data_IF_254968458659
#
_entry.id   IF_254968458659
#
_cell.length_a   1.000
_cell.length_b   1.000
_cell.length_c   1.000
_cell.angle_alpha   90.00
_cell.angle_beta   90.00
_cell.angle_gamma   90.00
#
_symmetry.space_group_name_H-M   'P 1'
#
loop_
_entity.id
_entity.type
_entity.pdbx_description
1 polymer ?
#
# COMPACT_ATOMS: atom_id res chain seq x y z
N UNK A 1 20.36 11.99 -15.08
CA UNK A 1 19.76 12.05 -13.52
C UNK A 1 19.85 11.28 -12.72
N UNK A 2 20.57 11.61 -11.70
CA UNK A 2 20.81 10.83 -10.41
C UNK A 2 19.29 10.43 -9.77
N UNK A 3 19.38 9.34 -9.04
CA UNK A 3 18.06 9.12 -8.42
C UNK A 3 17.79 9.98 -7.22
N UNK A 4 19.06 10.83 -6.79
CA UNK A 4 18.71 11.88 -5.54
C UNK A 4 17.91 13.12 -5.88
N UNK A 5 17.58 13.26 -7.30
CA UNK A 5 16.87 14.15 -7.58
C UNK A 5 15.44 13.99 -7.91
N UNK A 6 15.02 12.73 -7.69
CA UNK A 6 13.70 12.28 -7.52
C UNK A 6 12.80 13.10 -6.58
N UNK A 7 11.64 12.84 -7.04
CA UNK A 7 10.66 13.24 -5.74
C UNK A 7 9.52 12.37 -5.38
N UNK A 8 10.43 10.92 -4.52
CA UNK A 8 9.51 9.99 -4.35
C UNK A 8 7.86 10.18 -4.02
N UNK A 9 7.01 9.13 -3.66
CA UNK A 9 5.85 9.23 -2.50
C UNK A 9 5.34 8.26 -2.50
N UNK A 10 5.48 8.04 -0.95
CA UNK A 10 5.00 7.00 0.40
C UNK A 10 6.70 6.72 1.21
N UNK A 11 6.59 5.30 1.64
CA UNK A 11 7.58 4.97 2.20
C UNK A 11 8.85 4.80 1.48
N UNK A 12 9.98 5.97 1.35
CA UNK A 12 11.35 5.18 0.92
C UNK A 12 12.21 5.69 1.91
N UNK A 13 13.33 4.85 1.89
CA UNK A 13 14.61 5.88 1.74
C UNK A 13 15.84 6.05 1.35
N UNK A 14 17.04 6.19 1.84
CA UNK A 14 18.16 6.72 0.51
C UNK A 14 18.89 5.62 1.07
N UNK A 15 19.56 5.30 0.13
CA UNK A 15 20.93 4.38 0.97
C UNK A 15 22.35 5.31 1.01
N UNK A 16 23.36 4.99 1.15
CA UNK A 16 24.37 5.46 1.40
C UNK A 16 25.08 6.27 0.27
N UNK A 17 24.83 5.32 -0.92
CA UNK A 17 25.24 5.87 -2.11
C UNK A 17 24.31 6.85 -3.03
N UNK A 18 23.29 7.54 -2.22
CA UNK A 18 21.80 8.11 -2.23
C UNK A 18 21.09 7.18 -3.43
N UNK A 19 21.12 6.14 -3.95
CA UNK A 19 19.93 5.55 -4.40
C UNK A 19 18.99 5.21 -3.54
N UNK A 20 17.68 5.49 -4.64
CA UNK A 20 16.27 5.58 -3.85
C UNK A 20 15.82 4.45 -3.28
N UNK A 21 15.82 3.85 -2.05
CA UNK A 21 14.93 3.10 -1.65
C UNK A 21 13.36 2.73 -1.73
N UNK A 22 12.94 2.12 -2.44
CA UNK A 22 11.41 1.48 -2.61
C UNK A 22 10.83 1.10 -1.59
N UNK A 23 10.65 1.42 -0.60
CA UNK A 23 10.05 0.04 0.28
C UNK A 23 8.55 0.09 0.12
N UNK A 24 7.47 0.88 0.30
CA UNK A 24 5.89 0.64 0.63
C UNK A 24 5.53 -0.28 -0.83
N UNK A 25 4.47 -0.50 -0.70
CA UNK A 25 3.34 -0.89 -1.93
C UNK A 25 2.99 0.58 -2.55
N UNK A 26 3.00 0.42 -3.54
CA UNK A 26 2.57 1.79 -4.58
C UNK A 26 3.28 2.86 -4.48
N UNK A 27 4.65 2.95 -3.61
CA UNK A 27 5.08 3.95 -3.86
C UNK A 27 5.51 4.48 -4.90
N UNK A 28 6.02 5.56 -5.71
CA UNK A 28 6.20 5.64 -6.91
C UNK A 28 6.51 6.88 -7.05
N UNK A 29 7.81 7.52 -8.27
CA UNK A 29 8.17 8.83 -8.77
C UNK A 29 8.10 8.66 -9.52
N UNK A 30 8.11 10.17 -10.17
CA UNK A 30 8.16 10.61 -11.73
C UNK A 30 8.96 11.33 -12.44
N UNK A 31 9.01 11.21 -13.42
CA UNK A 31 9.96 11.67 -14.75
C UNK A 31 9.83 12.26 -15.84
N UNK A 32 10.34 13.07 -16.56
CA UNK A 32 9.97 12.84 -17.89
C UNK A 32 11.18 13.08 -18.84
N UNK A 33 10.67 12.82 -20.21
CA UNK A 33 12.46 12.59 -21.11
C UNK A 33 11.95 13.11 -22.66
N UNK A 34 12.90 13.18 -23.24
CA UNK A 34 12.61 13.41 -24.94
C UNK A 34 13.25 12.03 -25.68
N UNK A 35 12.54 12.15 -26.93
CA UNK A 35 13.32 11.52 -27.78
C UNK A 35 12.45 10.03 -27.84
N UNK A 36 12.51 8.64 -27.78
CA UNK A 36 11.76 7.27 -28.36
C UNK A 36 12.60 6.69 -27.12
N UNK A 37 12.91 6.62 -26.14
CA UNK A 37 13.82 5.75 -25.13
C UNK A 37 14.46 6.25 -24.06
N UNK A 38 13.75 6.04 -22.86
CA UNK A 38 15.13 5.78 -21.59
C UNK A 38 14.73 4.67 -20.81
N UNK A 39 16.28 4.82 -20.19
CA UNK A 39 16.82 3.74 -19.01
C UNK A 39 16.55 3.84 -17.67
N UNK A 40 15.96 3.00 -16.98
CA UNK A 40 16.37 3.10 -15.18
C UNK A 40 16.95 1.82 -15.08
N UNK A 41 17.83 2.61 -14.24
CA UNK A 41 18.86 1.30 -13.33
C UNK A 41 17.82 0.77 -12.04
N UNK A 42 17.61 -0.07 -11.97
CA UNK A 42 16.93 -0.66 -10.85
C UNK A 42 17.82 -1.92 -10.12
N UNK A 43 18.06 -2.09 -8.80
CA UNK A 43 18.68 -3.29 -8.39
C UNK A 43 17.65 -3.96 -7.18
N UNK A 44 17.95 -4.90 -6.91
CA UNK A 44 17.93 -5.32 -5.48
C UNK A 44 19.48 -5.75 -4.80
N UNK A 45 19.17 -5.62 -2.84
CA UNK A 45 20.76 -5.85 -2.82
C UNK A 45 21.01 -7.54 -2.76
N UNK A 46 19.80 -8.09 -2.47
CA UNK A 46 20.24 -9.98 -2.22
C UNK A 46 19.57 -10.05 -3.65
N UNK A 47 21.01 -11.22 -4.20
CA UNK A 47 21.32 -11.49 -5.47
C UNK A 47 20.52 -12.82 -6.12
N UNK A 48 19.49 -13.36 -4.81
CA UNK A 48 18.91 -14.47 -5.31
C UNK A 48 17.36 -14.32 -5.34
N UNK A 49 17.18 -12.83 -4.92
CA UNK A 49 15.78 -12.50 -4.92
C UNK A 49 15.22 -11.62 -5.92
N UNK A 50 13.89 -11.78 -6.65
CA UNK A 50 13.27 -10.71 -7.45
C UNK A 50 12.37 -9.84 -7.02
N UNK A 51 11.90 -8.82 -7.62
CA UNK A 51 11.05 -8.04 -7.04
C UNK A 51 10.33 -7.57 -8.40
N UNK A 52 9.15 -6.21 -8.69
CA UNK A 52 8.36 -6.02 -9.66
C UNK A 52 8.22 -4.09 -9.32
N UNK A 53 8.36 -4.40 -10.53
CA UNK A 53 8.23 -2.24 -10.95
C UNK A 53 6.87 -2.34 -11.98
N UNK A 54 6.18 -1.52 -11.67
CA UNK A 54 5.69 -1.38 -12.81
C UNK A 54 5.18 0.32 -13.03
N UNK A 55 4.59 0.74 -14.61
CA UNK A 55 4.75 1.90 -14.66
C UNK A 55 3.84 2.68 -15.78
N UNK A 56 3.59 4.23 -15.83
CA UNK A 56 2.59 4.33 -16.60
C UNK A 56 3.68 5.17 -17.33
N UNK A 57 3.21 5.54 -18.95
CA UNK A 57 4.06 6.42 -19.82
C UNK A 57 2.60 7.39 -20.46
N UNK A 58 2.59 8.36 -20.47
CA UNK A 58 1.84 9.12 -20.74
C UNK A 58 0.54 9.30 -20.19
N UNK A 59 0.39 9.00 -18.81
CA UNK A 59 -0.63 8.64 -18.20
C UNK A 59 -1.02 7.05 -18.84
N UNK A 60 -0.73 6.10 -19.46
CA UNK A 60 -1.23 4.96 -19.44
C UNK A 60 -0.25 3.83 -18.81
N UNK A 61 -1.26 2.99 -17.94
CA UNK A 61 -0.24 1.84 -17.70
C UNK A 61 0.24 0.92 -18.87
N UNK A 62 1.67 0.82 -18.43
CA UNK A 62 1.95 -0.35 -19.44
C UNK A 62 2.19 -1.55 -18.77
N UNK A 63 2.71 -1.85 -18.26
CA UNK A 63 3.34 -3.69 -17.53
C UNK A 63 3.58 -3.25 -16.50
N UNK A 64 3.75 -4.66 -15.67
CA UNK A 64 4.72 -4.81 -14.25
C UNK A 64 6.52 -5.43 -15.17
N UNK A 65 7.77 -5.25 -14.69
CA UNK A 65 8.75 -5.19 -15.15
C UNK A 65 9.07 -5.45 -13.98
N UNK A 66 9.91 -7.15 -14.07
CA UNK A 66 10.95 -8.37 -13.03
C UNK A 66 11.77 -7.77 -12.89
N UNK A 67 12.54 -7.40 -11.74
CA UNK A 67 14.05 -7.40 -11.24
C UNK A 67 14.66 -7.97 -10.45
N UNK A 68 15.78 -8.60 -10.55
CA UNK A 68 16.17 -9.99 -10.82
C UNK A 68 17.46 -9.81 -9.97
N UNK A 69 17.84 -9.55 -8.67
CA UNK A 69 18.90 -9.85 -7.62
C UNK A 69 20.05 -8.61 -7.94
N UNK A 70 21.49 -8.14 -8.12
CA UNK A 70 21.89 -7.32 -7.92
C UNK A 70 22.23 -6.68 -9.69
N UNK A 71 21.58 -7.58 -10.32
CA UNK A 71 22.34 -7.11 -11.89
C UNK A 71 21.32 -5.73 -12.32
N UNK A 72 22.23 -4.97 -12.78
CA UNK A 72 22.31 -3.20 -13.29
C UNK A 72 21.75 -3.39 -14.76
N UNK A 73 21.56 -4.35 -15.42
CA UNK A 73 20.95 -4.48 -16.49
C UNK A 73 19.60 -3.45 -16.96
N UNK A 74 20.10 -2.61 -17.32
CA UNK A 74 18.61 -1.09 -17.24
C UNK A 74 17.53 -1.33 -18.33
N UNK A 75 16.11 -1.24 -17.28
CA UNK A 75 14.93 -1.06 -17.95
C UNK A 75 14.89 -0.01 -18.89
N UNK A 76 14.47 -0.69 -20.08
CA UNK A 76 13.93 0.07 -20.99
C UNK A 76 12.90 0.74 -21.26
N UNK A 77 12.40 1.55 -21.26
CA UNK A 77 11.61 2.15 -21.50
C UNK A 77 10.86 2.74 -22.86
N UNK A 78 10.40 2.35 -23.74
CA UNK A 78 10.32 3.14 -24.99
C UNK A 78 8.68 3.27 -24.98
N UNK A 79 8.51 4.62 -25.77
CA UNK A 79 7.73 5.57 -26.47
C UNK A 79 7.99 5.49 -27.98
N UNK A 80 6.04 5.19 -28.16
CA UNK A 80 6.04 5.11 -29.55
C UNK A 80 6.57 6.06 -30.78
N UNK A 81 6.73 7.07 -30.22
CA UNK A 81 6.70 8.38 -31.26
C UNK A 81 7.94 8.88 -30.53
N UNK A 82 8.85 10.30 -31.26
CA UNK A 82 9.34 11.03 -30.74
C UNK A 82 8.72 12.36 -29.73
N UNK A 83 9.27 12.84 -29.01
CA UNK A 83 8.11 14.01 -28.18
C UNK A 83 8.45 13.75 -26.84
N UNK A 84 8.05 14.65 -26.06
CA UNK A 84 8.30 14.47 -24.33
C UNK A 84 7.19 13.85 -23.60
N UNK A 85 7.83 13.23 -23.21
CA UNK A 85 7.28 11.98 -22.23
C UNK A 85 7.38 11.75 -20.98
N UNK A 86 6.02 11.26 -19.99
CA UNK A 86 5.95 11.52 -18.67
C UNK A 86 6.41 9.90 -18.40
N UNK A 87 7.02 9.18 -17.05
CA UNK A 87 6.85 8.17 -17.16
C UNK A 87 7.05 8.20 -15.05
N UNK A 88 5.56 7.91 -14.83
CA UNK A 88 5.85 7.09 -13.21
C UNK A 88 5.82 6.05 -12.87
N UNK A 89 6.89 5.35 -12.23
CA UNK A 89 7.32 4.37 -11.64
C UNK A 89 6.57 3.79 -10.30
N UNK A 90 6.00 2.89 -9.98
CA UNK A 90 5.42 2.26 -8.29
C UNK A 90 5.85 0.98 -8.65
N UNK A 91 6.64 0.81 -7.54
CA UNK A 91 6.84 -0.69 -6.90
C UNK A 91 5.21 -1.45 -6.77
N UNK A 92 5.43 -2.55 -7.61
CA UNK A 92 4.30 -3.52 -7.68
C UNK A 92 3.69 -4.28 -6.34
N UNK A 93 4.62 -4.50 -5.41
CA UNK A 93 5.33 -5.24 -4.15
C UNK A 93 4.86 -4.69 -3.16
N UNK A 94 4.84 -5.78 -1.93
CA UNK A 94 4.95 -5.10 -0.55
C UNK A 94 6.35 -4.39 0.06
N UNK A 95 6.22 -4.13 1.44
CA UNK A 95 7.29 -4.07 2.18
C UNK A 95 7.96 -5.03 2.52
N UNK A 96 7.93 -6.32 2.65
CA UNK A 96 7.94 -7.82 3.41
C UNK A 96 8.74 -8.77 2.08
N UNK A 97 8.38 -7.85 0.56
CA UNK A 97 9.09 -8.45 -0.53
C UNK A 97 10.15 -7.91 -0.77
N UNK A 98 10.94 -7.25 0.26
CA UNK A 98 12.23 -6.44 0.03
C UNK A 98 12.03 -5.22 -0.95
N UNK A 99 13.31 -4.06 -0.73
CA UNK A 99 13.20 -2.79 -0.80
C UNK A 99 13.64 -3.37 -3.02
N UNK A 100 13.37 -2.18 -3.53
CA UNK A 100 13.52 -2.17 -4.74
C UNK A 100 14.30 -0.90 -5.01
N UNK A 101 15.62 -1.08 -5.42
CA UNK A 101 16.89 0.60 -5.56
C UNK A 101 16.93 1.15 -6.91
N UNK A 102 16.46 2.47 -6.56
CA UNK A 102 16.89 3.10 -8.30
C UNK A 102 18.04 3.97 -8.02
N UNK A 103 18.68 3.62 -9.13
CA UNK A 103 20.76 4.11 -9.13
C UNK A 103 20.18 5.35 -9.82
N UNK A 104 19.87 5.37 -10.97
CA UNK A 104 20.05 6.38 -11.97
C UNK A 104 18.73 6.50 -12.88
N UNK A 105 18.50 7.42 -13.84
CA UNK A 105 17.35 7.25 -14.87
C UNK A 105 18.27 8.13 -15.88
N UNK A 106 18.83 7.49 -17.25
CA UNK A 106 19.08 8.32 -18.42
C UNK A 106 18.25 8.16 -20.11
N UNK A 107 18.79 9.11 -20.60
CA UNK A 107 18.05 9.44 -21.63
C UNK A 107 18.08 11.07 -21.89
N UNK A 108 17.47 11.36 -23.11
CA UNK A 108 17.67 12.57 -23.52
C UNK A 108 16.70 13.67 -22.52
N UNK A 109 17.07 15.11 -21.99
CA UNK A 109 16.40 15.74 -21.63
C UNK A 109 15.76 15.46 -19.99
N UNK A 110 16.10 14.00 -19.60
CA UNK A 110 15.61 13.87 -18.26
C UNK A 110 15.34 14.52 -17.40
N UNK A 111 13.93 14.91 -16.48
CA UNK A 111 13.77 15.87 -15.57
C UNK A 111 13.01 15.07 -14.84
N UNK A 112 12.95 15.28 -13.51
CA UNK A 112 12.20 14.93 -11.98
C UNK A 112 10.81 15.58 -12.52
N UNK A 113 9.58 14.90 -11.92
CA UNK A 113 8.09 15.46 -12.17
C UNK A 113 8.09 15.21 -10.17
N UNK A 114 7.54 16.27 -9.59
CA UNK A 114 7.12 16.39 -8.50
C UNK A 114 4.99 15.93 -9.20
N UNK A 115 4.38 15.30 -8.10
CA UNK A 115 3.21 15.01 -7.79
C UNK A 115 2.29 16.72 -7.94
N UNK A 116 1.45 16.36 -8.34
CA UNK A 116 0.70 17.80 -8.55
C UNK A 116 -0.20 18.41 -7.24
N UNK A 117 -0.02 18.75 -6.65
CA UNK A 117 -0.70 19.60 -5.30
C UNK A 117 -2.18 18.83 -5.53
N UNK A 118 -2.20 18.19 -4.33
CA UNK A 118 -3.94 17.52 -4.21
C UNK A 118 -4.19 17.10 -2.85
N UNK A 119 -5.30 16.68 -2.28
CA UNK A 119 -5.43 16.39 -0.94
C UNK A 119 -4.84 14.65 -1.13
N UNK A 120 -4.61 14.31 0.29
CA UNK A 120 -3.44 12.91 0.18
C UNK A 120 -4.25 11.98 0.90
N UNK A 121 -4.65 10.68 0.44
CA UNK A 121 -5.39 9.74 1.18
C UNK A 121 -4.27 8.77 1.95
N UNK A 122 -4.06 8.32 3.10
CA UNK A 122 -3.30 7.24 3.55
C UNK A 122 -4.50 6.37 3.45
N UNK A 123 -3.94 4.87 3.25
CA UNK A 123 -4.44 3.70 3.27
C UNK A 123 -3.75 3.09 4.04
N UNK A 124 -3.78 2.70 5.32
CA UNK A 124 -3.45 1.66 6.07
C UNK A 124 -4.16 0.17 6.16
N UNK A 125 -3.23 -1.03 6.03
CA UNK A 125 -3.94 -1.95 5.84
C UNK A 125 -3.06 -3.22 5.76
N UNK A 126 -3.67 -4.60 5.30
CA UNK A 126 -3.47 -5.62 4.75
C UNK A 126 -2.63 -6.32 3.50
N UNK A 127 -2.66 -7.50 2.90
CA UNK A 127 -2.30 -7.49 1.76
C UNK A 127 -3.57 -7.13 0.77
N UNK A 128 -4.84 -7.16 1.17
CA UNK A 128 -5.80 -6.74 0.29
C UNK A 128 -5.74 -5.04 -0.07
N UNK A 129 -5.01 -4.20 1.13
CA UNK A 129 -4.22 -2.98 0.58
C UNK A 129 -3.43 -2.89 -0.39
N UNK A 130 -2.08 -3.86 0.03
CA UNK A 130 -0.90 -4.20 -0.95
C UNK A 130 -1.00 -4.39 -2.44
N UNK A 131 -2.81 -4.85 -2.80
CA UNK A 131 -2.85 -5.72 -3.92
C UNK A 131 -2.09 -6.68 -3.98
N UNK A 132 -2.26 -7.73 -2.67
CA UNK A 132 -1.09 -8.59 -2.78
C UNK A 132 -2.54 -9.95 -3.60
N UNK A 133 -1.46 -10.56 -4.79
CA UNK A 133 -1.90 -12.05 -5.21
C UNK A 133 -3.39 -11.34 -6.21
N UNK A 134 -3.23 -10.27 -6.58
CA UNK A 134 -4.20 -9.83 -7.01
C UNK A 134 -4.27 -10.02 -9.10
N UNK A 135 -2.97 -9.94 -9.49
CA UNK A 135 -2.72 -10.09 -11.09
C UNK A 135 -1.79 -11.84 -11.84
N UNK A 136 -2.41 -12.46 -12.12
CA UNK A 136 -2.29 -13.85 -12.21
C UNK A 136 -2.05 -13.51 -13.79
N UNK A 137 -2.26 -12.55 -14.09
CA UNK A 137 -1.98 -12.50 -15.80
C UNK A 137 -0.83 -12.81 -16.30
N UNK A 138 0.51 -13.11 -15.91
CA UNK A 138 1.22 -13.19 -16.28
C UNK A 138 2.39 -14.16 -15.74
N UNK A 139 1.93 -14.75 -14.54
CA UNK A 139 2.46 -15.64 -13.43
C UNK A 139 1.31 -16.69 -12.57
N UNK A 140 0.43 -17.56 -13.57
CA UNK A 140 -0.78 -17.84 -12.78
C UNK A 140 -0.77 -18.24 -11.31
N UNK A 141 -1.95 -18.36 -10.68
CA UNK A 141 -2.06 -18.85 -9.29
C UNK A 141 -1.80 -19.99 -8.40
N UNK A 142 -1.40 -20.23 -7.92
CA UNK A 142 -0.38 -21.70 -7.37
C UNK A 142 0.99 -21.85 -8.17
N UNK A 143 1.92 -20.99 -8.83
CA UNK A 143 2.98 -21.13 -9.76
C UNK A 143 3.87 -19.83 -9.26
N UNK A 144 5.01 -19.99 -9.03
CA UNK A 144 6.24 -19.18 -8.61
C UNK A 144 5.98 -18.54 -6.82
N UNK A 145 6.51 -17.25 -6.99
CA UNK A 145 6.08 -16.56 -5.12
C UNK A 145 5.83 -16.30 -5.01
N UNK A 146 4.79 -15.77 -4.04
CA UNK A 146 3.77 -15.34 -3.42
C UNK A 146 3.13 -13.91 -4.29
N UNK A 147 4.61 -13.36 -4.19
CA UNK A 147 4.60 -11.78 -5.00
C UNK A 147 4.52 -11.36 -6.14
N UNK A 148 5.00 -12.97 -6.49
CA UNK A 148 4.57 -12.69 -8.51
C UNK A 148 3.34 -12.47 -9.10
N UNK A 149 1.92 -12.63 -7.94
CA UNK A 149 0.77 -11.70 -8.51
C UNK A 149 0.48 -10.59 -7.88
N UNK A 150 1.64 -9.78 -7.59
CA UNK A 150 1.22 -8.71 -6.22
C UNK A 150 0.92 -7.72 -7.82
N UNK A 151 0.09 -6.49 -7.63
CA UNK A 151 -0.31 -5.51 -8.24
C UNK A 151 -0.94 -4.35 -8.11
N UNK A 152 0.37 -3.29 -6.93
CA UNK A 152 -0.50 -2.54 -5.68
C UNK A 152 -0.61 -1.43 -6.74
N UNK A 153 -0.69 -1.49 -8.07
CA UNK A 153 -1.59 0.02 -8.99
C UNK A 153 -2.91 -0.44 -9.06
N UNK A 154 -3.19 -1.57 -9.23
CA UNK A 154 -4.49 -1.64 -9.53
C UNK A 154 -5.06 -2.37 -8.13
N UNK A 155 -4.40 -1.88 -6.99
CA UNK A 155 -5.07 -2.47 -5.39
C UNK A 155 -6.00 -1.04 -5.34
N UNK A 156 -7.00 -0.90 -4.78
CA UNK A 156 -8.55 -0.47 -4.71
C UNK A 156 -8.02 1.50 -4.05
N UNK A 157 -7.19 1.03 -3.17
CA UNK A 157 -6.95 2.60 -2.71
C UNK A 157 -6.45 3.16 -3.69
N UNK A 158 -5.61 3.29 -4.29
CA UNK A 158 -4.68 4.24 -5.59
C UNK A 158 -6.06 4.01 -6.78
N UNK A 159 -6.90 2.81 -7.02
CA UNK A 159 -7.77 3.07 -8.06
C UNK A 159 -8.76 4.28 -7.41
N UNK A 160 -8.86 4.36 -5.99
CA UNK A 160 -9.99 5.40 -5.40
C UNK A 160 -9.24 6.93 -5.81
N UNK A 161 -8.03 6.76 -5.33
CA UNK A 161 -7.36 7.94 -4.83
C UNK A 161 -7.16 8.77 -7.21
N UNK A 162 -6.81 7.89 -7.90
CA UNK A 162 -7.12 8.23 -9.31
C UNK A 162 -8.23 8.83 -9.70
N UNK A 163 -9.40 8.23 -9.37
CA UNK A 163 -10.83 8.14 -9.53
C UNK A 163 -11.65 9.56 -8.89
N UNK A 164 -10.60 10.15 -7.61
CA UNK A 164 -10.82 11.41 -7.21
C UNK A 164 -9.92 12.40 -7.45
N UNK A 165 -9.09 12.41 -8.68
CA UNK A 165 -7.72 13.09 -9.14
C UNK A 165 -6.99 13.54 -7.27
N UNK A 166 -6.92 12.38 -6.38
CA UNK A 166 -5.95 12.70 -5.56
C UNK A 166 -4.64 11.84 -5.14
N UNK A 167 -4.04 12.61 -4.14
CA UNK A 167 -2.69 11.44 -3.98
C UNK A 167 -2.73 10.71 -2.83
N UNK A 168 -2.41 9.41 -2.76
CA UNK A 168 -2.12 8.54 -2.33
C UNK A 168 -1.02 7.75 -1.76
N UNK A 169 -1.00 7.26 -0.61
CA UNK A 169 0.17 6.36 0.10
C UNK A 169 -0.37 5.14 0.71
N UNK A 170 0.50 4.12 0.27
CA UNK A 170 -0.15 2.78 1.11
C UNK A 170 1.04 2.58 2.55
N UNK A 171 0.00 2.49 3.81
CA UNK A 171 1.09 1.81 4.71
C UNK A 171 0.30 0.50 5.11
N UNK A 172 0.56 -0.96 4.22
CA UNK A 172 0.55 -2.20 4.25
C UNK A 172 1.36 -2.90 4.53
N UNK A 173 1.40 -4.04 4.75
CA UNK A 173 1.74 -5.26 4.75
C UNK A 173 0.49 -6.33 5.41
N UNK A 174 1.07 -7.90 4.37
CA UNK A 174 0.46 -8.56 3.76
C UNK A 174 -0.13 -9.77 5.40
N UNK A 175 -0.93 -10.35 5.71
CA UNK A 175 -0.95 -10.84 6.97
C UNK A 175 -1.16 -10.19 8.34
N UNK A 176 -1.19 -9.00 7.99
CA UNK A 176 -0.73 -7.88 9.65
C UNK A 176 -2.08 -7.72 10.11
N UNK A 177 -2.43 -7.34 11.02
CA UNK A 177 -4.00 -6.95 12.22
C UNK A 177 -3.58 -6.26 13.16
N UNK A 178 -4.22 -5.88 13.94
CA UNK A 178 -4.47 -5.06 15.04
C UNK A 178 -3.68 -5.44 16.10
N UNK A 179 -4.02 -6.50 16.32
CA UNK A 179 -3.31 -7.01 17.51
C UNK A 179 -2.51 -8.73 17.30
N UNK A 180 -2.54 -9.12 16.31
CA UNK A 180 -2.08 -10.71 16.20
C UNK A 180 -2.09 -10.49 14.42
N UNK A 181 -0.97 -11.15 13.66
CA UNK A 181 -1.57 -11.85 12.46
C UNK A 181 -2.15 -12.75 12.14
N UNK A 182 -2.17 -13.15 11.23
CA UNK A 182 -3.05 -14.26 10.24
C UNK A 182 -2.98 -15.68 10.80
N UNK A 183 -1.62 -15.90 11.28
CA UNK A 183 -1.34 -17.09 11.84
C UNK A 183 -0.64 -16.90 13.23
N UNK A 184 0.04 -15.94 13.46
CA UNK A 184 0.46 -15.68 15.01
C UNK A 184 0.00 -14.58 15.79
N UNK A 185 0.57 -14.66 16.82
CA UNK A 185 0.63 -13.49 17.78
C UNK A 185 0.82 -12.31 17.79
N UNK A 186 1.90 -12.07 16.50
CA UNK A 186 2.65 -10.84 16.13
C UNK A 186 3.68 -10.99 15.00
N UNK A 187 4.15 -10.12 14.19
CA UNK A 187 3.94 -8.54 15.17
C UNK A 187 2.42 -8.07 14.14
N UNK A 188 2.14 -6.69 15.17
CA UNK A 188 0.67 -6.25 14.70
C UNK A 188 1.33 -4.98 13.69
N UNK A 189 0.48 -4.18 13.05
CA UNK A 189 0.33 -2.83 12.72
C UNK A 189 0.88 -1.68 13.55
N UNK A 190 0.01 -1.94 14.83
CA UNK A 190 0.91 -0.57 15.94
C UNK A 190 1.97 -1.00 15.77
N UNK A 191 2.71 -2.27 15.89
CA UNK A 191 3.95 -2.27 16.58
C UNK A 191 5.00 -2.00 15.42
N UNK A 192 4.61 -1.99 13.86
CA UNK A 192 5.59 -1.43 12.71
C UNK A 192 4.90 0.32 12.14
N UNK A 193 3.89 0.40 12.40
CA UNK A 193 3.08 1.30 11.56
C UNK A 193 4.69 2.95 11.80
N UNK A 194 5.16 2.73 13.41
CA UNK A 194 5.97 4.00 13.24
C UNK A 194 7.55 3.81 12.21
N UNK A 195 7.81 2.65 11.93
CA UNK A 195 8.57 2.30 10.90
C UNK A 195 8.57 2.46 9.34
N UNK A 196 10.02 2.61 8.99
CA UNK A 196 9.98 2.94 7.96
C UNK A 196 9.87 2.06 6.95
N UNK A 197 9.92 0.70 7.27
CA UNK A 197 10.14 -0.16 6.47
C UNK A 197 8.93 -1.38 6.91
N UNK A 198 8.29 -1.31 8.18
CA UNK A 198 7.22 -2.16 9.11
C UNK A 198 8.05 -3.56 9.38
N UNK A 199 9.36 -3.37 9.23
CA UNK A 199 10.07 -4.15 10.44
C UNK A 199 10.19 -4.20 11.63
N UNK A 200 9.74 -4.69 12.76
CA UNK A 200 9.76 -4.62 14.27
C UNK A 200 11.06 -4.34 14.77
N UNK A 201 11.96 -4.83 14.28
CA UNK A 201 13.48 -4.75 14.92
C UNK A 201 14.21 -3.80 14.10
N UNK A 202 13.90 -2.78 13.07
CA UNK A 202 13.99 -1.46 12.65
C UNK A 202 14.18 -0.47 13.29
N UNK A 203 15.36 -0.02 13.26
CA UNK A 203 15.86 1.51 14.18
C UNK A 203 15.24 2.82 12.98
N UNK A 204 14.59 2.41 11.62
CA UNK A 204 14.58 3.77 10.86
C UNK A 204 13.04 4.39 11.17
N UNK A 205 12.63 5.28 11.65
CA UNK A 205 11.76 5.68 12.07
C UNK A 205 11.04 6.68 10.58
N UNK A 206 9.55 6.09 10.29
CA UNK A 206 8.88 6.67 9.58
C UNK A 206 8.65 8.45 10.10
N UNK A 207 9.49 9.69 9.12
CA UNK A 207 8.73 10.90 8.85
C UNK A 207 7.95 11.00 8.38
N UNK A 208 6.62 11.20 9.71
CA UNK A 208 5.07 11.66 9.51
C UNK A 208 5.13 12.97 9.28
N UNK A 209 5.87 14.08 9.21
CA UNK A 209 5.46 15.49 9.25
C UNK A 209 6.02 15.60 7.07
N UNK A 210 6.11 14.30 6.16
CA UNK A 210 6.95 14.69 5.21
C UNK A 210 5.26 15.19 4.73
N UNK A 211 4.23 14.12 4.87
CA UNK A 211 3.24 14.19 4.51
C UNK A 211 2.05 15.00 5.06
N UNK A 212 0.80 14.88 5.07
CA UNK A 212 -0.55 15.69 5.03
C UNK A 212 -1.46 15.00 4.62
N UNK A 213 -1.74 13.72 5.33
CA UNK A 213 -3.15 13.27 4.87
C UNK A 213 -4.90 14.22 5.30
N UNK A 214 -5.11 14.55 4.00
CA UNK A 214 -6.73 15.02 4.61
C UNK A 214 -7.71 13.60 5.02
N UNK A 215 -7.67 12.23 4.60
CA UNK A 215 -8.02 11.42 5.04
C UNK A 215 -6.77 9.65 5.48
N UNK A 216 -6.82 9.60 6.83
CA UNK A 216 -6.38 8.17 7.06
C UNK A 216 -7.38 6.88 6.77
N UNK A 217 -7.03 6.02 6.27
CA UNK A 217 -7.94 4.94 6.12
C UNK A 217 -7.37 3.51 6.57
N UNK A 218 -8.21 2.88 7.75
CA UNK A 218 -7.51 1.99 8.47
C UNK A 218 -8.45 0.59 7.49
N UNK A 219 -7.94 -0.59 7.47
CA UNK A 219 -8.75 -1.25 7.15
C UNK A 219 -8.02 -2.95 7.47
N UNK A 220 -8.10 -3.12 8.62
CA UNK A 220 -7.54 -4.00 9.43
C UNK A 220 -8.40 -4.96 10.20
N UNK A 221 -8.32 -6.25 10.51
CA UNK A 221 -9.04 -6.95 11.58
C UNK A 221 -9.51 -8.32 10.63
N UNK A 222 -9.14 -8.29 9.08
CA UNK A 222 -9.15 -9.67 8.03
C UNK A 222 -8.74 -10.37 9.05
N UNK A 223 -7.09 -10.57 9.32
CA UNK A 223 -5.80 -11.29 9.50
C UNK A 223 -6.12 -11.77 11.66
N UNK A 224 -6.34 -10.43 12.03
CA UNK A 224 -7.18 -10.50 13.50
C UNK A 224 -8.25 -11.74 13.43
N UNK A 225 -9.39 -11.72 12.64
CA UNK A 225 -10.36 -12.98 12.36
C UNK A 225 -10.42 -14.49 11.81
N UNK A 226 -9.04 -14.09 11.79
CA UNK A 226 -8.53 -15.57 11.07
C UNK A 226 -8.16 -16.63 11.26
N UNK A 227 -8.72 -17.94 11.24
CA UNK A 227 -8.81 -19.29 11.99
C UNK A 227 -6.96 -19.10 11.96
N UNK A 228 -6.03 -19.11 11.53
CA UNK A 228 -4.35 -19.82 11.17
C UNK A 228 -4.66 -20.43 9.79
N UNK A 229 -3.18 -20.92 9.65
CA UNK A 229 -2.64 -22.19 8.43
C UNK A 229 -2.80 -23.37 8.78
N UNK A 230 -3.42 -23.58 10.54
CA UNK A 230 -3.36 -24.95 11.03
C UNK A 230 -2.35 -25.35 11.44
N UNK A 231 -0.92 -24.69 11.69
CA UNK A 231 0.12 -25.43 11.75
C UNK A 231 0.34 -24.58 13.34
N UNK A 232 -0.10 -24.28 13.87
CA UNK A 232 -0.27 -23.46 15.51
C UNK A 232 -1.67 -23.89 15.84
N UNK A 233 -1.91 -23.63 17.42
CA UNK A 233 -3.21 -23.88 17.55
C UNK A 233 -3.18 -21.80 17.89
N UNK A 234 -4.45 -21.17 17.81
CA UNK A 234 -5.04 -20.55 17.53
C UNK A 234 -5.70 -19.91 18.45
N UNK A 235 -5.76 -19.37 19.29
CA UNK A 235 -6.61 -18.50 20.63
C UNK A 235 -7.65 -18.30 19.57
N UNK A 236 -8.88 -18.23 20.55
CA UNK A 236 -10.38 -17.56 20.23
C UNK A 236 -10.30 -16.08 19.76
N UNK A 237 -10.87 -15.38 18.86
CA UNK A 237 -10.66 -13.94 18.56
C UNK A 237 -11.06 -13.39 20.01
N UNK A 238 -10.61 -12.42 20.44
CA UNK A 238 -10.90 -11.25 21.76
C UNK A 238 -11.19 -10.44 21.37
N UNK A 239 -12.51 -9.90 21.08
CA UNK A 239 -13.16 -8.83 20.61
C UNK A 239 -12.86 -7.57 22.01
N UNK A 240 -12.42 -7.85 22.78
CA UNK A 240 -12.13 -6.53 24.18
C UNK A 240 -10.50 -6.25 23.54
N UNK A 241 -9.91 -7.30 23.63
CA UNK A 241 -8.42 -6.81 22.83
C UNK A 241 -8.23 -6.21 21.52
N UNK A 242 -8.97 -6.61 20.91
CA UNK A 242 -9.05 -6.57 19.68
C UNK A 242 -9.58 -4.41 19.62
N UNK A 243 -10.58 -4.01 20.18
CA UNK A 243 -10.92 -2.87 20.36
C UNK A 243 -10.12 -1.98 21.30
N UNK A 244 -9.59 -2.30 21.99
CA UNK A 244 -8.88 -2.01 23.24
C UNK A 244 -7.27 -1.45 22.15
N UNK A 245 -6.98 -2.45 21.44
CA UNK A 245 -5.51 -1.98 20.66
C UNK A 245 -6.13 -0.91 19.55
N UNK A 246 -7.38 -1.66 18.83
CA UNK A 246 -7.52 -0.66 17.63
C UNK A 246 -8.07 0.91 18.07
N UNK A 247 -8.21 1.27 19.52
CA UNK A 247 -8.76 2.34 19.92
C UNK A 247 -6.98 3.03 20.06
N UNK A 248 -6.35 2.44 20.64
CA UNK A 248 -4.77 2.90 21.16
C UNK A 248 -4.40 2.93 19.59
N UNK A 249 -4.62 2.41 18.35
CA UNK A 249 -4.16 2.52 17.15
C UNK A 249 -4.37 4.21 16.67
N UNK A 250 -5.63 4.03 16.36
CA UNK A 250 -6.51 5.23 15.93
C UNK A 250 -5.94 5.95 16.76
N UNK A 251 -5.52 6.13 18.21
CA UNK A 251 -4.97 8.00 19.07
C UNK A 251 -3.69 7.55 18.66
N UNK A 252 -2.87 6.75 18.15
CA UNK A 252 -1.34 6.85 17.56
C UNK A 252 -1.55 7.62 15.77
N UNK A 253 -2.54 6.92 15.24
CA UNK A 253 -2.63 7.72 14.21
C UNK A 253 -2.78 9.79 14.43
N UNK A 254 -3.44 9.65 15.32
CA UNK A 254 -4.32 10.96 15.31
C UNK A 254 -2.97 11.89 16.02
N UNK A 255 -2.29 11.27 16.98
CA UNK A 255 -0.51 11.89 17.47
C UNK A 255 0.05 12.40 16.25
N UNK A 256 0.28 11.57 14.71
CA UNK A 256 0.77 11.93 14.00
C UNK A 256 0.10 12.54 12.87
N UNK A 257 -1.27 12.48 13.11
CA UNK A 257 -2.38 13.65 12.09
C UNK A 257 -3.41 14.28 12.18
N UNK A 258 -3.33 15.29 13.24
CA UNK A 258 -4.23 15.88 14.07
C UNK A 258 -5.34 16.47 13.03
N UNK A 259 -5.13 16.91 11.81
CA UNK A 259 -6.37 17.41 11.22
C UNK A 259 -6.94 16.62 10.41
N UNK A 260 -6.26 14.74 10.03
CA UNK A 260 -7.10 14.18 9.44
C UNK A 260 -8.05 13.28 9.39
N UNK A 261 -9.07 13.32 8.91
CA UNK A 261 -10.07 12.57 8.39
C UNK A 261 -9.65 11.04 8.90
N UNK A 262 -10.08 10.32 10.16
CA UNK A 262 -9.89 9.12 10.24
C UNK A 262 -11.22 8.20 9.61
N UNK A 263 -10.95 7.42 8.64
CA UNK A 263 -12.00 6.22 8.27
C UNK A 263 -11.62 4.57 8.64
N UNK A 264 -12.81 3.80 9.31
CA UNK A 264 -12.32 2.76 9.87
C UNK A 264 -13.36 2.15 8.19
N UNK A 265 -12.43 0.79 7.46
CA UNK A 265 -13.43 -0.09 6.82
C UNK A 265 -13.17 -1.45 7.08
N UNK A 266 -14.61 -1.81 7.11
CA UNK A 266 -14.27 -3.03 7.11
C UNK A 266 -14.14 -4.55 6.10
N UNK A 267 -13.76 -5.14 6.33
CA UNK A 267 -13.09 -6.20 5.38
C UNK A 267 -14.01 -6.81 4.45
N UNK A 268 -13.86 -6.61 3.21
CA UNK A 268 -14.85 -7.28 1.86
C UNK A 268 -14.47 -8.68 1.45
N UNK A 269 -13.76 -9.41 2.29
CA UNK A 269 -13.65 -11.16 2.74
C UNK A 269 -13.90 -11.82 3.94
N UNK A 270 -14.78 -10.83 4.70
CA UNK A 270 -15.10 -11.74 5.90
C UNK A 270 -16.87 -11.95 5.80
N UNK A 271 -17.33 -12.97 6.11
CA UNK A 271 -18.52 -13.36 5.88
C UNK A 271 -19.35 -13.62 7.15
N UNK A 272 -20.43 -13.78 7.33
CA UNK A 272 -21.49 -14.70 8.66
C UNK A 272 -21.08 -13.64 9.88
N UNK A 273 -20.99 -14.28 10.74
CA UNK A 273 -20.65 -14.19 12.47
C UNK A 273 -19.54 -12.76 12.62
N UNK A 274 -18.70 -13.43 11.93
CA UNK A 274 -17.58 -12.98 11.93
C UNK A 274 -17.31 -11.34 11.19
N UNK A 275 -18.25 -11.65 10.33
CA UNK A 275 -18.40 -9.94 9.02
C UNK A 275 -19.35 -9.33 10.79
N UNK A 276 -20.34 -9.65 11.44
CA UNK A 276 -21.17 -9.27 12.41
C UNK A 276 -20.13 -8.25 13.02
N UNK A 277 -18.62 -9.71 13.67
CA UNK A 277 -18.51 -9.12 15.13
C UNK A 277 -17.03 -8.09 14.56
N UNK A 278 -16.78 -7.91 13.42
CA UNK A 278 -15.99 -6.89 12.79
C UNK A 278 -16.87 -5.57 12.93
N UNK A 279 -17.93 -5.73 12.40
CA UNK A 279 -18.59 -4.08 11.99
C UNK A 279 -18.72 -3.99 13.76
N UNK A 280 -19.36 -4.65 14.47
CA UNK A 280 -19.87 -4.20 16.12
C UNK A 280 -18.62 -3.54 16.64
N UNK A 281 -17.00 -4.36 16.37
CA UNK A 281 -16.06 -3.98 17.00
C UNK A 281 -15.83 -2.91 16.83
N UNK A 282 -15.33 -2.56 14.83
CA UNK A 282 -15.42 -0.96 14.56
C UNK A 282 -16.44 -0.17 15.25
N UNK A 283 -17.20 -0.35 15.37
CA UNK A 283 -18.36 0.85 15.50
C UNK A 283 -18.16 0.95 17.31
N UNK A 284 -18.00 -0.06 18.32
CA UNK A 284 -17.24 0.31 19.37
C UNK A 284 -16.10 1.18 19.49
N UNK A 285 -15.07 0.91 18.23
CA UNK A 285 -13.69 1.89 18.90
C UNK A 285 -14.32 3.28 18.21
N UNK A 286 -15.40 3.51 17.63
CA UNK A 286 -15.32 4.63 16.44
C UNK A 286 -16.00 5.52 17.56
N UNK A 287 -17.07 4.85 18.39
CA UNK A 287 -17.84 5.34 19.82
C UNK A 287 -16.87 5.85 20.75
N UNK A 288 -15.86 4.71 20.61
CA UNK A 288 -14.68 5.35 22.09
C UNK A 288 -14.06 6.34 21.46
N UNK A 289 -13.52 6.30 20.29
CA UNK A 289 -12.27 7.64 19.92
C UNK A 289 -13.46 9.10 19.78
N UNK A 290 -15.00 9.10 19.50
CA UNK A 290 -15.76 9.95 19.21
C UNK A 290 -16.22 10.65 20.47
N UNK A 291 -16.01 9.51 21.43
CA UNK A 291 -16.12 10.30 23.10
C UNK A 291 -15.06 10.95 23.80
N UNK A 292 -13.91 9.95 23.53
CA UNK A 292 -12.53 10.85 23.96
C UNK A 292 -12.00 11.92 22.97
N UNK A 293 -12.67 12.38 22.10
CA UNK A 293 -12.30 13.30 21.51
C UNK A 293 -13.41 13.99 20.39
N UNK A 294 -14.17 14.84 21.65
CA UNK A 294 -15.43 15.30 21.36
C UNK A 294 -15.56 16.35 20.51
N UNK A 295 -14.25 17.35 20.52
CA UNK A 295 -14.42 18.10 19.89
C UNK A 295 -13.87 18.09 18.17
N UNK A 296 -13.30 16.92 17.89
CA UNK A 296 -12.62 16.97 16.91
C UNK A 296 -13.20 15.96 15.95
N UNK A 297 -12.50 16.16 14.45
CA UNK A 297 -13.37 15.18 13.56
C UNK A 297 -13.65 13.66 13.68
N UNK A 298 -14.94 13.80 13.75
CA UNK A 298 -15.39 12.33 13.85
C UNK A 298 -15.17 11.34 13.00
N UNK A 299 -15.00 10.23 13.95
CA UNK A 299 -14.52 8.75 13.06
C UNK A 299 -15.47 8.26 12.17
N UNK A 300 -15.21 8.56 10.55
CA UNK A 300 -16.24 7.61 10.28
C UNK A 300 -15.96 5.92 9.81
N UNK A 301 -16.68 5.15 9.33
CA UNK A 301 -17.00 4.16 8.76
C UNK A 301 -17.73 3.64 7.46
N UNK A 302 -16.83 2.46 7.57
CA UNK A 302 -17.37 2.11 5.93
C UNK A 302 -17.33 0.48 6.03
N UNK A 303 -18.28 0.10 5.62
CA UNK A 303 -18.68 -1.33 5.38
C UNK A 303 -19.10 -1.96 4.33
N UNK A 304 -17.65 -2.30 3.43
CA UNK A 304 -17.70 -2.81 2.16
C UNK A 304 -18.84 -4.03 2.26
N UNK A 305 -19.55 -4.65 1.42
CA UNK A 305 -20.08 -5.61 0.64
C UNK A 305 -19.34 -6.71 0.58
N UNK A 306 -19.88 -8.16 1.30
CA UNK A 306 -18.60 -9.27 1.11
C UNK A 306 -18.89 -9.53 -0.30
N UNK A 307 -17.32 -9.91 -0.56
CA UNK A 307 -17.33 -10.83 -1.98
C UNK A 307 -16.63 -12.16 -1.55
N UNK A 308 -16.98 -12.62 -2.75
CA UNK A 308 -16.17 -13.87 -3.36
C UNK A 308 -15.05 -13.50 -3.87
N UNK A 309 -13.73 -13.32 -2.90
CA UNK A 309 -12.88 -13.20 -3.95
C UNK A 309 -12.31 -14.19 -4.87
N UNK A 310 -11.55 -13.08 -6.36
CA UNK A 310 -11.39 -14.57 -7.30
C UNK A 310 -10.15 -14.54 -7.52
N UNK A 311 -9.08 -13.42 -6.71
CA UNK A 311 -7.62 -13.73 -7.14
C UNK A 311 -6.58 -15.12 -6.40
N UNK A 312 -5.67 -14.72 -6.58
CA UNK A 312 -4.66 -15.86 -6.31
C UNK A 312 -4.67 -16.41 -4.56
N UNK A 313 -4.71 -17.36 -4.10
CA UNK A 313 -4.82 -17.72 -2.45
C UNK A 313 -5.86 -16.52 -1.81
N UNK A 314 -7.11 -16.69 -2.47
CA UNK A 314 -8.46 -16.22 -1.68
C UNK A 314 -8.41 -14.67 -1.74
N UNK A 315 -7.16 -14.19 -2.35
CA UNK A 315 -7.75 -12.14 -2.41
C UNK A 315 -8.65 -11.80 -3.85
N UNK A 316 -8.97 -10.33 -3.22
CA UNK A 316 -9.13 -9.82 -4.64
C UNK A 316 -8.45 -9.76 -5.40
N UNK A 317 -9.01 -10.19 -7.17
CA UNK A 317 -8.16 -9.92 -8.31
C UNK A 317 -8.13 -8.38 -9.09
N UNK A 318 -8.05 -7.78 -9.84
CA UNK A 318 -8.36 -6.60 -10.52
C UNK A 318 -9.27 -5.86 -10.56
N UNK A 319 -10.29 -7.14 -11.13
CA UNK A 319 -11.58 -6.87 -11.31
C UNK A 319 -12.33 -6.60 -9.77
N UNK A 320 -12.18 -7.42 -9.05
CA UNK A 320 -12.52 -7.23 -7.54
C UNK A 320 -11.81 -5.72 -7.29
N UNK A 321 -10.60 -5.56 -6.84
CA UNK A 321 -10.32 -4.08 -6.35
C UNK A 321 -11.08 -2.77 -7.54
N UNK A 322 -11.57 -3.11 -8.49
CA UNK A 322 -12.44 -2.18 -9.21
C UNK A 322 -13.47 -1.82 -8.49
N UNK A 323 -14.37 -3.19 -7.76
CA UNK A 323 -15.41 -2.88 -7.61
C UNK A 323 -15.65 -2.14 -6.31
N UNK A 324 -14.28 -2.78 -5.65
CA UNK A 324 -14.13 -2.32 -3.90
C UNK A 324 -14.25 -0.52 -4.32
N UNK A 325 -12.87 0.20 -4.98
CA UNK A 325 -12.97 1.21 -5.54
C UNK A 325 -14.11 2.28 -6.27
N UNK A 326 -15.21 1.33 -6.71
CA UNK A 326 -15.64 2.23 -7.40
C UNK A 326 -17.15 2.38 -6.07
N UNK A 327 -17.25 1.22 -5.29
CA UNK A 327 -18.29 1.00 -3.72
C UNK A 327 -17.55 2.24 -2.99
N UNK A 328 -16.29 2.91 -2.82
CA UNK A 328 -15.56 3.53 -1.73
C UNK A 328 -15.29 4.70 -1.90
N UNK A 329 -15.14 5.06 -3.39
CA UNK A 329 -14.49 6.65 -4.39
C UNK A 329 -15.52 7.45 -3.91
N UNK A 330 -17.01 7.15 -4.15
CA UNK A 330 -18.37 8.58 -3.63
C UNK A 330 -18.32 8.55 -2.41
N UNK A 331 -17.94 8.01 -1.53
CA UNK A 331 -17.69 7.75 0.09
C UNK A 331 -16.62 9.06 0.49
N UNK A 332 -15.65 8.47 -0.01
CA UNK A 332 -14.36 9.28 0.16
C UNK A 332 -14.72 10.73 -0.31
N UNK A 333 -15.04 10.76 -1.27
CA UNK A 333 -15.49 12.51 -2.38
C UNK A 333 -15.87 13.20 -1.12
N UNK A 334 -17.10 12.71 -0.06
CA UNK A 334 -17.91 13.24 0.79
C UNK A 334 -17.31 14.01 1.95
N UNK A 335 -15.81 13.20 2.17
CA UNK A 335 -14.99 13.60 2.79
C UNK A 335 -13.72 14.41 3.02
N UNK A 336 -13.72 14.53 1.68
CA UNK A 336 -12.44 15.97 1.16
C UNK A 336 -13.50 17.22 0.66
#
# INVERSE_FOLDING_TARGET
MQASSLFPFGRYAWNEKKDLELISSAINFGFSFSGKECKVFAYLTDTTAHNYLQYELDGVYQKRIKIVGSDRTPLVITAGQEGTHSVWIYKATEAHTGPVFIEKITGQNVKPLKRPEAPLIEFIGNSITCGAAADPSEIPCGTGDYHDQHNAYYAYGPRVARALSVNFMLSSVSGIGIYRTWNMDGPSMPQVYEKTDFQVDSKRLWDFKAYKPAIVSIALGTNDLSNGGGKHERSPFDSTVFVNNYIRFVQLVRSKYNDATIVLLSSPMINGEKRITLQNCLTAVKENIDALYPSDKKVALYFFRPMQARGCTGHPNIEDHAILAKELAPFFKKLL
#
